data_IF_089954320675
#
_entry.id   IF_089954320675
#
_cell.length_a   1.000
_cell.length_b   1.000
_cell.length_c   1.000
_cell.angle_alpha   90.00
_cell.angle_beta   90.00
_cell.angle_gamma   90.00
#
_symmetry.space_group_name_H-M   'P 1'
#
loop_
_entity.id
_entity.type
_entity.pdbx_description
1 polymer ?
#
# COMPACT_ATOMS: atom_id res chain seq x y z
N UNK A 1 27.54 -14.66 -4.01
CA UNK A 1 26.25 -15.61 -4.21
C UNK A 1 24.91 -14.70 -3.26
N UNK A 2 24.66 -14.37 -3.96
CA UNK A 2 23.13 -13.43 -3.77
C UNK A 2 22.08 -14.48 -3.48
N UNK A 3 22.03 -14.79 -1.72
CA UNK A 3 20.44 -15.79 -2.16
C UNK A 3 19.25 -15.07 -2.68
N UNK A 4 18.88 -15.85 -3.29
CA UNK A 4 17.96 -15.29 -4.02
C UNK A 4 16.74 -15.93 -2.95
N UNK A 5 16.32 -14.95 -1.98
CA UNK A 5 15.08 -15.18 -1.30
C UNK A 5 13.88 -15.96 -1.85
N UNK A 6 13.42 -17.38 -2.14
CA UNK A 6 12.34 -17.69 -2.91
C UNK A 6 11.05 -17.33 -1.66
N UNK A 7 10.30 -16.39 -2.66
CA UNK A 7 9.08 -15.98 -2.40
C UNK A 7 8.05 -16.94 -1.66
N UNK A 8 8.11 -18.37 -2.30
CA UNK A 8 7.39 -19.44 -1.65
C UNK A 8 8.00 -19.95 -0.41
N UNK A 9 8.58 -20.20 -0.08
CA UNK A 9 9.82 -20.21 1.35
C UNK A 9 8.91 -19.04 2.70
N UNK A 10 9.21 -18.01 2.17
CA UNK A 10 8.68 -17.05 3.08
C UNK A 10 7.42 -16.99 2.97
N UNK A 11 6.43 -17.22 2.21
CA UNK A 11 5.29 -17.34 2.20
C UNK A 11 4.41 -18.54 3.13
N UNK A 12 5.41 -19.59 3.01
CA UNK A 12 5.04 -20.65 4.44
C UNK A 12 5.20 -20.88 5.79
N UNK A 13 6.24 -19.61 6.14
CA UNK A 13 6.54 -18.88 7.46
C UNK A 13 5.59 -17.92 7.65
N UNK A 14 5.68 -16.33 7.07
CA UNK A 14 4.90 -15.44 7.33
C UNK A 14 4.07 -15.60 7.67
N UNK A 15 3.12 -14.91 8.90
CA UNK A 15 1.69 -14.24 9.25
C UNK A 15 1.30 -13.41 8.55
N UNK A 16 1.54 -12.87 7.81
CA UNK A 16 1.12 -11.37 6.79
C UNK A 16 2.52 -11.19 5.67
N UNK A 17 2.02 -10.90 4.96
CA UNK A 17 3.17 -10.71 3.41
C UNK A 17 2.57 -9.45 2.46
N UNK A 18 3.17 -8.18 3.23
CA UNK A 18 2.68 -7.28 2.07
C UNK A 18 4.06 -6.99 1.20
N UNK A 19 3.05 -7.25 -0.44
CA UNK A 19 3.68 -6.91 -2.10
C UNK A 19 3.78 -5.75 -2.47
N UNK A 20 4.75 -5.15 -2.60
CA UNK A 20 4.90 -3.63 -3.90
C UNK A 20 6.12 -3.97 -4.59
N UNK A 21 6.02 -3.55 -5.64
CA UNK A 21 6.74 -3.47 -6.96
C UNK A 21 7.55 -4.48 -7.42
N UNK A 22 8.97 -5.06 -7.19
CA UNK A 22 9.23 -6.09 -7.97
C UNK A 22 8.62 -7.24 -7.62
N UNK A 23 8.45 -6.73 -6.31
CA UNK A 23 7.24 -8.49 -5.15
C UNK A 23 6.37 -8.86 -6.28
N UNK A 24 5.37 -8.12 -7.07
CA UNK A 24 5.19 -8.84 -8.30
C UNK A 24 5.23 -9.81 -9.21
N UNK A 25 6.45 -9.57 -9.60
CA UNK A 25 7.10 -10.40 -10.58
C UNK A 25 7.59 -11.61 -9.60
N UNK A 26 7.18 -11.90 -8.29
CA UNK A 26 8.10 -13.16 -7.70
C UNK A 26 7.44 -14.09 -7.08
N UNK A 27 6.00 -13.42 -6.55
CA UNK A 27 4.87 -13.94 -6.43
C UNK A 27 3.84 -14.46 -7.45
N UNK A 28 2.87 -15.66 -7.37
CA UNK A 28 2.15 -15.94 -8.11
C UNK A 28 0.00 -15.92 -7.34
N UNK A 29 -0.44 -15.72 -8.41
CA UNK A 29 -1.66 -15.36 -7.82
C UNK A 29 -2.24 -16.60 -7.10
N UNK A 30 -2.37 -17.85 -7.35
CA UNK A 30 -2.30 -19.31 -6.25
C UNK A 30 -1.69 -19.05 -4.87
N UNK A 31 -1.02 -17.93 -5.00
CA UNK A 31 -0.32 -18.01 -3.51
C UNK A 31 -0.67 -17.19 -2.68
N UNK A 32 -1.73 -16.21 -2.76
CA UNK A 32 -3.03 -15.48 -2.43
C UNK A 32 -3.64 -15.87 -1.65
N UNK A 33 -3.91 -15.44 -0.51
CA UNK A 33 -4.51 -15.75 0.70
C UNK A 33 -5.00 -14.77 1.70
N UNK A 34 -5.55 -14.47 2.70
CA UNK A 34 -5.77 -13.65 3.51
C UNK A 34 -4.41 -13.25 4.20
N UNK A 35 -3.40 -13.55 3.95
CA UNK A 35 -2.41 -12.81 5.17
C UNK A 35 -1.58 -11.86 4.16
N UNK A 36 -2.51 -12.24 2.62
CA UNK A 36 -1.88 -11.26 1.85
C UNK A 36 -1.99 -9.36 1.70
N UNK A 37 -1.40 -8.35 1.93
CA UNK A 37 -1.64 -7.16 1.59
C UNK A 37 -0.94 -6.71 0.23
N UNK A 38 -1.54 -6.29 -0.86
CA UNK A 38 -1.02 -5.78 -2.05
C UNK A 38 -1.17 -4.64 -2.45
N UNK A 39 -0.27 -3.68 -2.77
CA UNK A 39 0.27 -2.62 -2.86
C UNK A 39 0.64 -1.70 -4.27
N UNK A 40 -0.40 -2.14 -5.23
CA UNK A 40 0.09 -2.33 -6.66
C UNK A 40 -0.59 -1.02 -6.99
N UNK A 41 0.44 0.09 -7.80
CA UNK A 41 0.05 0.89 -8.92
C UNK A 41 -0.52 0.70 -9.95
N UNK A 42 -1.00 1.38 -11.25
CA UNK A 42 -2.06 0.99 -12.16
C UNK A 42 -1.27 -0.25 -13.36
N UNK A 43 -0.01 0.10 -13.41
CA UNK A 43 1.02 -0.54 -14.38
C UNK A 43 1.09 -1.95 -13.72
N UNK A 44 1.21 -1.97 -12.37
CA UNK A 44 1.63 -3.32 -11.77
C UNK A 44 0.23 -4.18 -11.21
N UNK A 45 -1.18 -3.57 -11.08
CA UNK A 45 -2.21 -3.78 -11.12
C UNK A 45 -2.84 -4.52 -12.70
N UNK A 46 -2.29 -4.13 -13.51
CA UNK A 46 -2.77 -4.45 -14.94
C UNK A 46 -2.04 -5.68 -14.83
N UNK A 47 -0.70 -5.63 -14.80
CA UNK A 47 0.45 -6.40 -15.25
C UNK A 47 -0.04 -8.15 -14.43
N UNK A 48 -0.36 -7.61 -13.07
CA UNK A 48 -0.88 -8.87 -12.35
C UNK A 48 -1.72 -9.12 -12.85
N UNK A 49 -3.16 -8.91 -12.76
CA UNK A 49 -4.33 -9.04 -12.67
C UNK A 49 -4.97 -9.12 -13.93
N UNK A 50 -4.22 -8.63 -15.25
CA UNK A 50 -4.34 -8.31 -16.48
C UNK A 50 -5.87 -7.69 -16.61
N UNK A 51 -6.30 -6.71 -15.65
CA UNK A 51 -7.75 -5.44 -15.42
C UNK A 51 -6.66 -4.23 -15.50
N UNK A 52 -7.87 -3.18 -15.83
CA UNK A 52 -7.28 -1.64 -14.93
C UNK A 52 -7.91 -1.93 -13.57
N UNK A 53 -6.72 -0.93 -12.73
CA UNK A 53 -7.44 -0.86 -11.16
C UNK A 53 -8.49 0.01 -11.06
N UNK A 54 -9.63 0.19 -11.90
CA UNK A 54 -10.80 0.52 -11.35
C UNK A 54 -11.44 -0.13 -9.89
N UNK A 55 -12.22 0.81 -9.16
CA UNK A 55 -12.98 0.79 -8.37
C UNK A 55 -13.45 -0.62 -8.01
N UNK A 56 -14.34 -1.20 -8.92
CA UNK A 56 -14.93 -2.91 -8.82
C UNK A 56 -13.94 -4.17 -9.04
N UNK A 57 -12.93 -3.75 -10.00
CA UNK A 57 -12.01 -4.32 -10.26
C UNK A 57 -10.81 -4.81 -9.11
N UNK A 58 -10.69 -3.52 -8.28
CA UNK A 58 -10.01 -3.92 -7.08
C UNK A 58 -10.59 -4.85 -6.27
N UNK A 59 -11.88 -4.72 -5.87
CA UNK A 59 -13.09 -5.28 -4.90
C UNK A 59 -13.19 -7.01 -5.95
N UNK A 60 -12.96 -7.34 -6.68
CA UNK A 60 -13.43 -8.41 -7.64
C UNK A 60 -12.51 -8.99 -7.25
N UNK A 61 -11.02 -8.37 -7.26
CA UNK A 61 -9.77 -9.12 -7.37
C UNK A 61 -9.43 -9.26 -5.90
N UNK A 62 -9.47 -8.61 -4.94
CA UNK A 62 -9.83 -8.86 -3.69
C UNK A 62 -10.60 -10.29 -3.08
N UNK A 63 -11.67 -10.19 -3.37
CA UNK A 63 -12.70 -11.38 -3.35
C UNK A 63 -12.13 -12.38 -4.18
N UNK A 64 -11.66 -12.49 -5.02
CA UNK A 64 -11.57 -13.82 -5.92
C UNK A 64 -10.29 -14.17 -5.42
N UNK A 65 -8.93 -13.49 -4.91
CA UNK A 65 -7.90 -14.03 -4.21
C UNK A 65 -8.00 -14.12 -2.53
N UNK A 66 -8.94 -13.96 -2.09
CA UNK A 66 -8.99 -13.71 -0.82
C UNK A 66 -7.96 -12.67 0.27
N UNK A 67 -7.60 -11.92 -0.35
CA UNK A 67 -6.30 -10.66 0.09
C UNK A 67 -6.99 -9.23 -0.38
N UNK A 68 -6.03 -8.78 0.57
CA UNK A 68 -5.96 -6.90 0.81
C UNK A 68 -5.63 -6.53 0.01
N UNK A 69 -6.15 -5.39 -1.32
CA UNK A 69 -5.62 -4.83 -2.03
C UNK A 69 -5.88 -3.15 -1.52
N UNK A 70 -4.43 -2.41 -2.10
CA UNK A 70 -4.66 -1.15 -1.53
C UNK A 70 -3.51 -0.78 -2.93
N UNK A 71 -4.46 -0.50 -3.85
CA UNK A 71 -4.40 0.34 -5.50
C UNK A 71 -3.92 1.69 -5.34
N UNK A 72 -2.81 2.09 -5.55
CA UNK A 72 -2.18 3.31 -5.22
C UNK A 72 -2.75 4.02 -6.38
N UNK A 73 -3.20 5.12 -6.18
CA UNK A 73 -3.64 6.49 -7.16
C UNK A 73 -3.61 7.82 -6.70
N UNK A 74 -4.23 8.84 -7.77
CA UNK A 74 -5.21 10.20 -7.63
C UNK A 74 -5.56 9.99 -6.43
N UNK A 75 -6.84 8.78 -6.60
CA UNK A 75 -7.76 8.08 -5.50
C UNK A 75 -7.31 6.81 -5.19
N UNK A 76 -6.73 6.35 -3.92
CA UNK A 76 -6.63 5.16 -4.25
C UNK A 76 -7.56 4.33 -3.06
N UNK A 77 -7.49 2.86 -3.95
CA UNK A 77 -8.68 1.81 -3.54
C UNK A 77 -8.17 1.01 -2.76
N UNK A 78 -9.07 0.75 -1.75
CA UNK A 78 -8.86 -0.28 -0.48
C UNK A 78 -9.87 -1.34 -0.40
N UNK A 79 -9.64 -2.48 -0.67
CA UNK A 79 -10.56 -3.82 -0.46
C UNK A 79 -10.07 -5.10 0.19
N UNK A 80 -10.79 -5.63 1.26
CA UNK A 80 -10.65 -6.83 0.95
C UNK A 80 -11.53 -7.80 0.73
N UNK A 81 -12.52 -7.46 -0.60
CA UNK A 81 -13.68 -8.22 -1.63
C UNK A 81 -14.60 -8.00 -1.05
N UNK A 82 -15.02 -7.61 0.74
CA UNK A 82 -16.30 -6.93 0.98
C UNK A 82 -16.34 -5.72 0.80
N UNK A 83 -15.95 -5.04 0.87
CA UNK A 83 -16.28 -3.01 0.67
C UNK A 83 -14.89 -2.97 -0.19
N UNK A 84 -15.15 -1.84 -0.59
CA UNK A 84 -13.78 -0.73 -1.10
C UNK A 84 -14.18 0.54 -0.32
N UNK A 85 -13.22 0.74 -0.04
CA UNK A 85 -12.97 2.30 0.80
C UNK A 85 -11.79 3.19 -0.61
N UNK A 86 -12.58 4.62 -0.33
CA UNK A 86 -11.54 5.54 -1.52
C UNK A 86 -11.20 6.32 -0.28
N UNK A 87 -9.78 6.74 -0.81
CA UNK A 87 -8.94 7.15 -0.01
C UNK A 87 -8.09 8.38 -0.92
N UNK A 88 -8.98 9.58 -0.66
CA UNK A 88 -8.76 11.07 -1.61
C UNK A 88 -7.73 11.68 -0.51
N UNK A 89 -6.92 12.54 -1.27
CA UNK A 89 -6.22 13.70 -1.16
C UNK A 89 -4.34 13.24 -1.64
N UNK A 90 -3.60 13.63 -0.94
CA UNK A 90 -2.45 14.05 -1.29
C UNK A 90 -2.03 14.72 -2.30
N UNK A 91 -0.63 15.21 -3.40
CA UNK A 91 -0.54 15.42 -4.32
C UNK A 91 0.09 14.52 -5.59
N UNK A 92 0.71 15.57 -6.33
CA UNK A 92 1.26 14.44 -7.50
C UNK A 92 2.90 14.12 -7.03
N UNK A 93 3.36 15.28 -5.80
CA UNK A 93 4.56 14.55 -5.28
C UNK A 93 4.83 13.25 -5.14
N UNK A 94 3.72 12.48 -4.55
CA UNK A 94 3.76 11.28 -4.47
C UNK A 94 3.92 10.45 -5.58
N UNK A 95 3.93 10.44 -6.34
CA UNK A 95 4.69 9.93 -7.38
C UNK A 95 6.36 9.92 -7.90
N UNK A 96 6.68 10.38 -6.98
CA UNK A 96 8.40 10.27 -7.00
C UNK A 96 8.85 8.94 -6.60
N UNK A 97 9.67 9.04 -6.95
CA UNK A 97 10.55 7.29 -6.69
C UNK A 97 10.67 7.06 -5.45
N UNK A 98 10.47 5.98 -4.48
CA UNK A 98 10.75 5.64 -3.07
C UNK A 98 9.58 6.15 -2.42
N UNK A 99 8.46 6.74 -2.86
CA UNK A 99 7.24 7.38 -1.79
C UNK A 99 6.56 5.77 -1.51
N UNK A 100 6.47 5.01 -2.70
CA UNK A 100 5.77 4.19 -2.66
C UNK A 100 6.41 2.62 -1.60
N UNK A 101 8.08 2.67 -1.32
CA UNK A 101 8.62 2.04 -0.12
C UNK A 101 8.32 2.48 0.80
N UNK A 102 8.18 3.62 1.20
CA UNK A 102 7.66 4.31 2.28
C UNK A 102 6.09 3.83 2.70
N UNK A 103 5.49 3.88 1.86
CA UNK A 103 4.03 3.87 1.86
C UNK A 103 4.21 1.90 2.46
N UNK A 104 4.77 1.48 1.58
CA UNK A 104 4.53 -0.56 1.98
C UNK A 104 5.16 -0.46 3.44
N UNK A 105 6.75 0.18 3.57
CA UNK A 105 7.25 0.03 4.71
C UNK A 105 6.60 0.38 5.94
N UNK A 106 5.62 1.26 5.64
CA UNK A 106 4.75 2.04 7.01
C UNK A 106 3.67 1.23 7.34
N UNK A 107 2.82 0.76 6.28
CA UNK A 107 1.73 -0.37 6.07
C UNK A 107 2.72 -2.41 6.77
N UNK A 108 3.62 -2.01 6.43
CA UNK A 108 3.80 -3.35 7.18
C UNK A 108 4.18 -3.28 8.86
N UNK A 109 4.94 -1.67 9.51
CA UNK A 109 4.65 -1.51 10.68
C UNK A 109 3.64 -1.72 11.11
N UNK A 110 2.37 -1.30 10.83
CA UNK A 110 1.05 -1.21 11.03
C UNK A 110 0.67 -2.42 11.14
N UNK A 111 1.01 -2.98 10.26
CA UNK A 111 0.51 -4.83 10.65
C UNK A 111 1.18 -5.65 11.16
N UNK A 112 2.37 -5.02 12.27
CA UNK A 112 2.06 -6.05 13.25
C UNK A 112 1.59 -6.11 13.94
N UNK A 113 0.50 -5.15 14.20
CA UNK A 113 -0.39 -4.94 15.45
C UNK A 113 -1.55 -5.07 14.92
N UNK A 114 -1.74 -4.76 13.79
CA UNK A 114 -3.22 -4.68 13.66
C UNK A 114 -3.89 -5.26 11.85
N UNK A 115 -4.97 -5.45 11.80
CA UNK A 115 -5.28 -6.50 10.38
C UNK A 115 -4.86 -5.61 9.59
N UNK A 116 -4.87 -6.53 8.47
CA UNK A 116 -4.05 -5.64 7.12
C UNK A 116 -5.05 -5.07 6.46
N UNK A 117 -6.24 -5.22 6.32
CA UNK A 117 -7.21 -4.00 5.56
C UNK A 117 -7.31 -2.23 6.52
N UNK A 118 -7.23 -2.86 7.86
CA UNK A 118 -6.69 -1.86 8.62
C UNK A 118 -5.34 -1.02 9.01
N UNK A 119 -4.63 -1.84 8.57
CA UNK A 119 -3.22 -1.20 7.77
C UNK A 119 -2.85 -0.26 6.64
N UNK A 120 -3.64 -0.90 5.79
CA UNK A 120 -3.65 -0.54 4.48
C UNK A 120 -4.50 0.97 4.64
N UNK A 121 -5.63 0.27 5.09
CA UNK A 121 -6.48 2.45 5.72
C UNK A 121 -5.92 3.52 5.82
N UNK A 122 -4.96 3.17 7.06
CA UNK A 122 -4.40 3.81 7.84
C UNK A 122 -3.12 4.32 7.28
N UNK A 123 -2.17 3.28 6.52
CA UNK A 123 -1.36 3.80 5.51
C UNK A 123 -1.75 4.55 4.78
N UNK A 124 -2.39 4.29 3.46
CA UNK A 124 -3.21 5.11 2.45
C UNK A 124 -3.26 6.63 3.29
N UNK A 125 -4.34 7.13 4.39
CA UNK A 125 -4.25 7.88 4.76
C UNK A 125 -3.32 8.96 5.55
N UNK A 126 -2.98 8.58 5.66
CA UNK A 126 -1.22 9.23 6.34
C UNK A 126 -0.20 9.23 5.78
N UNK A 127 0.16 8.48 4.76
CA UNK A 127 0.68 8.73 3.97
C UNK A 127 0.76 10.22 2.71
N UNK A 128 -1.02 10.12 2.46
CA UNK A 128 -1.65 11.15 1.13
C UNK A 128 -1.00 12.51 2.68
N UNK A 129 -1.22 12.26 3.86
CA UNK A 129 -1.69 13.65 5.24
C UNK A 129 -0.34 13.77 5.31
N UNK A 130 0.74 13.28 4.96
CA UNK A 130 2.20 13.47 5.14
C UNK A 130 2.79 14.44 3.84
N UNK A 131 2.64 13.89 2.71
CA UNK A 131 2.61 14.17 1.41
C UNK A 131 1.87 15.53 1.01
N UNK A 132 0.65 16.26 2.01
CA UNK A 132 0.00 17.49 2.31
C UNK A 132 1.26 18.42 3.27
N UNK A 133 1.35 17.79 4.25
CA UNK A 133 2.39 18.44 5.28
C UNK A 133 3.51 18.77 4.26
N UNK A 134 4.44 17.87 3.45
CA UNK A 134 5.43 18.04 3.16
C UNK A 134 5.41 19.39 1.99
N UNK A 135 4.36 19.34 0.76
CA UNK A 135 4.25 20.15 0.02
C UNK A 135 3.76 21.60 0.54
N UNK A 136 3.34 21.82 1.71
CA UNK A 136 3.30 23.12 2.23
C UNK A 136 4.57 23.75 2.58
N UNK A 137 5.54 22.81 2.86
CA UNK A 137 6.85 23.29 3.61
C UNK A 137 7.72 23.52 2.43
N UNK A 138 7.74 22.55 1.43
CA UNK A 138 8.67 22.71 0.58
C UNK A 138 8.12 22.53 -1.28
N UNK A 139 6.67 22.45 -1.10
CA UNK A 139 6.21 22.75 -2.63
C UNK A 139 6.46 21.01 -3.11
N UNK A 140 6.83 21.18 -4.67
CA UNK A 140 6.86 19.61 -5.28
C UNK A 140 8.09 19.34 -4.79
N UNK A 141 9.13 20.37 -4.36
CA UNK A 141 10.72 19.68 -4.20
C UNK A 141 10.71 18.59 -3.11
N UNK A 142 9.97 18.64 -2.41
CA UNK A 142 9.91 17.01 -1.34
C UNK A 142 10.39 15.56 -1.60
N UNK A 143 11.13 15.29 -1.36
CA UNK A 143 11.92 13.82 -1.09
C UNK A 143 10.49 13.34 -0.32
N UNK A 144 10.88 11.83 -0.86
CA UNK A 144 10.45 10.45 -0.52
C UNK A 144 10.72 10.42 1.79
N UNK A 145 12.08 10.81 1.30
CA UNK A 145 12.69 10.98 2.75
C UNK A 145 12.01 11.93 3.92
N UNK A 146 11.33 13.10 2.82
CA UNK A 146 10.71 13.98 3.72
C UNK A 146 8.95 13.84 4.48
N UNK A 147 8.43 13.01 3.26
CA UNK A 147 7.27 12.20 3.63
C UNK A 147 7.48 11.69 4.83
N UNK A 148 8.53 10.59 5.05
CA UNK A 148 8.80 9.54 5.94
C UNK A 148 8.94 10.97 7.30
N UNK A 149 9.57 12.10 7.48
CA UNK A 149 9.17 13.17 8.75
C UNK A 149 7.77 13.24 9.57
N UNK A 150 7.00 13.79 8.12
CA UNK A 150 5.96 14.08 8.24
C UNK A 150 4.63 12.50 8.54
N UNK A 151 5.28 11.56 8.88
CA UNK A 151 4.09 10.46 8.62
C UNK A 151 3.56 10.56 10.69
N UNK A 152 4.45 10.88 11.39
CA UNK A 152 3.50 10.86 12.69
C UNK A 152 2.69 12.29 12.85
N UNK A 153 3.03 13.46 12.20
CA UNK A 153 2.26 14.31 12.03
C UNK A 153 0.91 13.87 11.18
N UNK A 154 1.22 13.26 10.34
CA UNK A 154 0.01 12.76 9.29
C UNK A 154 -1.01 11.82 10.24
N UNK A 155 -0.25 10.94 11.23
CA UNK A 155 -0.99 10.08 11.87
C UNK A 155 -1.70 11.06 12.99
N UNK A 156 -1.28 11.97 13.26
CA UNK A 156 -1.95 12.41 14.64
C UNK A 156 -3.10 13.51 14.16
N UNK A 157 -3.37 13.49 12.97
CA UNK A 157 -4.53 14.00 12.41
C UNK A 157 -5.56 12.89 12.67
N UNK A 158 -5.68 12.02 12.61
CA UNK A 158 -6.36 10.47 12.37
C UNK A 158 -6.59 10.09 13.77
N UNK A 159 -5.85 10.22 14.87
CA UNK A 159 -5.63 9.94 16.48
C UNK A 159 -5.90 10.97 17.21
N UNK A 160 -7.46 11.21 17.63
CA UNK A 160 -7.03 12.22 18.71
C UNK A 160 -6.84 11.64 20.35
N UNK A 161 -5.43 11.37 19.71
CA UNK A 161 -4.84 11.30 21.31
C UNK A 161 -5.05 12.60 22.21
N UNK A 162 -5.70 12.15 23.67
CA UNK A 162 -5.22 13.61 24.04
C UNK A 162 -4.38 13.37 24.80
#
# INVERSE_FOLDING_TARGET
GSSRIDAKEIAGKAKKIIVDGDGFRKIEKQMLDGRFLLTPHEGEFGYFFGKKGAKENVKEMAKEYGCVILKKGPVDFVSDGKKVYEIKGGNAGLTKGGTGDVLAGFVSALATKNPLLESALIGARVLKKAGELAFKKYGYWYSAGDVVEYLPAGLKTFTNIK
#
